data_IF_339316010121
#
_entry.id   IF_339316010121
#
_cell.length_a   1.000
_cell.length_b   1.000
_cell.length_c   1.000
_cell.angle_alpha   90.00
_cell.angle_beta   90.00
_cell.angle_gamma   90.00
#
_symmetry.space_group_name_H-M   'P 1'
#
loop_
_entity.id
_entity.type
_entity.pdbx_description
1 polymer ?
#
# COMPACT_ATOMS: atom_id res chain seq x y z
N UNK A 1 4.00 7.44 14.58
CA UNK A 1 3.57 6.67 13.70
C UNK A 1 2.21 6.88 12.92
N UNK A 2 2.30 6.73 11.74
CA UNK A 2 1.11 6.97 10.81
C UNK A 2 0.63 5.42 10.05
N UNK A 3 -0.16 5.14 9.93
CA UNK A 3 -0.71 3.89 8.94
C UNK A 3 -1.25 4.45 7.57
N UNK A 4 -1.38 3.59 7.01
CA UNK A 4 -2.50 3.95 5.65
C UNK A 4 -2.94 2.70 5.67
N UNK A 5 -3.79 1.77 5.68
CA UNK A 5 -4.52 0.43 4.99
C UNK A 5 -5.08 1.41 4.19
N UNK A 6 -5.11 -0.21 2.92
CA UNK A 6 -5.91 0.00 1.73
C UNK A 6 -5.96 -1.63 1.24
N UNK A 7 -7.35 -1.72 0.83
CA UNK A 7 -8.38 -2.88 0.58
C UNK A 7 -8.21 -2.72 -1.11
N UNK A 8 -7.72 -3.70 -1.78
CA UNK A 8 -7.89 -4.06 -2.87
C UNK A 8 -8.74 -5.22 -3.24
N UNK A 9 -10.44 -5.00 -4.08
CA UNK A 9 -11.24 -6.29 -4.29
C UNK A 9 -10.71 -6.89 -5.40
N UNK A 10 -11.21 -8.10 -5.88
CA UNK A 10 -11.05 -9.00 -7.11
C UNK A 10 -10.09 -8.74 -8.05
N UNK A 11 -9.16 -8.88 -7.04
CA UNK A 11 -7.37 -8.88 -7.74
C UNK A 11 -7.35 -9.98 -8.35
N UNK A 12 -6.74 -9.70 -9.61
CA UNK A 12 -6.55 -11.10 -11.23
C UNK A 12 -4.79 -11.57 -10.13
N UNK A 13 -4.52 -12.37 -10.04
CA UNK A 13 -3.18 -13.26 -10.19
C UNK A 13 -2.68 -12.34 -8.76
N UNK A 14 -3.05 -12.45 -7.14
CA UNK A 14 -2.07 -12.19 -6.18
C UNK A 14 -0.88 -12.20 -6.01
N UNK A 15 -0.39 -13.15 -6.87
CA UNK A 15 1.14 -13.21 -6.33
C UNK A 15 2.17 -12.88 -7.28
N UNK A 16 1.17 -12.62 -8.51
CA UNK A 16 2.25 -12.00 -9.32
C UNK A 16 2.53 -10.18 -9.07
N UNK A 17 0.82 -9.98 -9.09
CA UNK A 17 0.90 -8.75 -8.26
C UNK A 17 1.50 -8.23 -6.98
N UNK A 18 1.78 -9.15 -6.17
CA UNK A 18 2.51 -8.97 -5.14
C UNK A 18 4.03 -8.61 -5.41
N UNK A 19 4.95 -9.60 -6.56
CA UNK A 19 6.01 -9.63 -7.34
C UNK A 19 6.01 -8.07 -7.96
N UNK A 20 5.19 -7.31 -8.60
CA UNK A 20 5.16 -6.34 -9.21
C UNK A 20 5.26 -5.19 -8.18
N UNK A 21 4.68 -5.35 -7.48
CA UNK A 21 4.43 -3.99 -5.79
C UNK A 21 6.17 -4.45 -5.16
N UNK A 22 6.50 -5.45 -5.05
CA UNK A 22 7.68 -5.97 -4.41
C UNK A 22 9.07 -5.43 -5.46
N UNK A 23 8.89 -5.28 -6.74
CA UNK A 23 10.06 -5.19 -7.30
C UNK A 23 9.78 -3.85 -8.12
N UNK A 24 8.80 -2.78 -7.98
CA UNK A 24 8.13 -1.58 -8.79
C UNK A 24 8.25 -0.16 -7.86
N UNK A 25 7.22 -1.17 -6.53
CA UNK A 25 6.56 0.17 -5.87
C UNK A 25 7.06 -0.01 -4.73
N UNK A 26 8.08 -1.07 -4.23
CA UNK A 26 8.77 -1.11 -2.94
C UNK A 26 10.04 -0.06 -2.87
N UNK A 27 10.28 0.19 -3.94
CA UNK A 27 11.97 1.04 -4.28
C UNK A 27 11.05 2.36 -4.39
N UNK A 28 10.23 3.05 -5.29
CA UNK A 28 9.81 4.11 -4.44
C UNK A 28 9.22 4.87 -3.24
N UNK A 29 8.88 4.08 -2.10
CA UNK A 29 8.35 3.75 -1.17
C UNK A 29 9.57 4.33 -0.03
N UNK A 30 10.76 3.21 -0.53
CA UNK A 30 11.95 3.34 0.38
C UNK A 30 12.55 4.91 -0.31
N UNK A 31 12.08 5.44 -0.84
CA UNK A 31 12.67 6.60 -1.10
C UNK A 31 12.11 7.91 -0.80
N UNK A 32 11.42 7.82 -0.33
CA UNK A 32 9.96 8.34 0.54
C UNK A 32 10.72 9.03 1.66
N UNK A 33 10.35 10.55 2.63
CA UNK A 33 11.16 10.85 3.33
C UNK A 33 9.85 10.45 4.63
N UNK A 34 9.94 9.88 5.62
CA UNK A 34 9.25 9.80 6.41
C UNK A 34 9.14 8.19 6.61
N UNK A 35 9.57 7.04 5.54
CA UNK A 35 8.76 5.49 5.25
C UNK A 35 9.46 4.85 6.47
N UNK A 36 8.64 4.27 7.02
CA UNK A 36 8.90 2.87 8.04
C UNK A 36 8.70 1.70 7.52
N UNK A 37 7.61 1.29 6.81
CA UNK A 37 7.57 -0.03 6.12
C UNK A 37 5.92 -0.32 5.60
N UNK A 38 6.43 -1.26 5.02
CA UNK A 38 5.13 -1.87 4.04
C UNK A 38 4.95 -3.05 4.49
N UNK A 39 3.66 -3.41 4.45
CA UNK A 39 3.12 -5.06 3.97
C UNK A 39 1.99 -5.12 2.82
N UNK A 40 2.34 -6.36 2.08
CA UNK A 40 1.28 -6.33 1.49
C UNK A 40 0.84 -7.93 1.47
N UNK A 41 -0.64 -8.38 1.76
CA UNK A 41 -1.67 -9.34 2.62
C UNK A 41 -2.03 -9.79 1.61
N UNK A 42 -1.92 -11.04 1.12
CA UNK A 42 -2.47 -11.76 -0.08
C UNK A 42 -3.89 -12.46 0.75
N UNK A 43 -5.13 -11.82 1.12
CA UNK A 43 -6.58 -12.24 1.71
C UNK A 43 -7.30 -12.65 0.75
N UNK A 44 -8.37 -13.56 1.20
CA UNK A 44 -9.09 -14.28 0.51
C UNK A 44 -9.72 -13.68 -0.64
N UNK A 45 -10.10 -12.45 -0.44
CA UNK A 45 -10.69 -11.69 -1.12
C UNK A 45 -10.57 -10.54 -1.91
N UNK A 46 -8.95 -10.45 -2.04
CA UNK A 46 -8.11 -9.43 -2.48
C UNK A 46 -6.71 -9.41 -1.80
N UNK A 47 -6.60 -8.21 -1.98
CA UNK A 47 -5.60 -7.59 -1.63
C UNK A 47 -5.01 -6.70 -0.44
N UNK A 48 -4.53 -6.93 0.59
CA UNK A 48 -4.39 -5.70 1.78
C UNK A 48 -3.02 -4.95 1.49
N UNK A 49 -2.81 -3.63 1.77
CA UNK A 49 -1.64 -2.90 1.68
C UNK A 49 -1.82 -2.08 3.05
N UNK A 50 -0.71 -2.65 4.24
CA UNK A 50 -0.39 -1.55 4.92
C UNK A 50 0.91 -0.65 5.11
N UNK A 51 0.96 1.00 4.69
CA UNK A 51 2.29 1.48 4.63
C UNK A 51 2.23 2.47 5.97
N UNK A 52 3.75 2.41 6.47
CA UNK A 52 3.82 2.93 7.87
C UNK A 52 4.40 4.04 7.86
N UNK A 53 4.76 5.09 8.02
CA UNK A 53 4.89 6.42 7.82
C UNK A 53 5.48 7.46 9.52
N UNK A 54 6.35 8.22 9.34
CA UNK A 54 7.00 8.82 10.97
C UNK A 54 5.51 9.53 11.13
N UNK A 55 5.04 10.22 10.62
CA UNK A 55 3.52 11.10 10.58
C UNK A 55 2.51 11.21 9.43
N UNK A 56 1.33 11.68 9.68
CA UNK A 56 0.47 12.00 8.64
C UNK A 56 0.92 12.76 7.83
N UNK A 57 1.80 14.17 7.34
CA UNK A 57 2.23 14.37 7.02
C UNK A 57 2.76 13.56 5.57
N UNK A 58 3.91 12.91 5.98
CA UNK A 58 4.59 11.95 5.31
C UNK A 58 3.60 10.93 4.95
N UNK A 59 2.52 10.89 5.48
CA UNK A 59 1.76 9.19 4.46
C UNK A 59 0.99 10.41 3.89
N UNK A 60 0.48 11.16 3.95
CA UNK A 60 -0.41 11.96 2.57
C UNK A 60 0.57 12.09 1.60
N UNK A 61 1.67 12.58 2.22
CA UNK A 61 2.51 13.46 0.78
C UNK A 61 2.78 11.80 -0.46
N UNK A 62 2.91 10.46 0.53
CA UNK A 62 3.80 9.61 -0.42
C UNK A 62 2.24 9.19 -1.04
N UNK A 63 0.66 9.19 -0.62
CA UNK A 63 -0.69 8.69 -1.21
C UNK A 63 -0.73 9.23 -2.87
N UNK A 64 -0.10 10.54 -2.91
CA UNK A 64 -0.25 11.10 -4.30
C UNK A 64 0.55 9.69 -5.50
N UNK A 65 1.88 9.78 -4.59
CA UNK A 65 2.79 8.83 -5.90
C UNK A 65 2.60 7.32 -5.83
N UNK A 66 1.72 7.34 -4.57
CA UNK A 66 1.30 5.34 -4.72
C UNK A 66 0.03 5.33 -5.31
N UNK A 67 -0.97 6.36 -5.44
CA UNK A 67 -2.21 6.52 -6.38
C UNK A 67 -1.62 6.14 -8.02
N UNK A 68 -0.62 7.39 -8.23
CA UNK A 68 -0.25 6.85 -9.53
C UNK A 68 0.61 6.37 -10.42
N UNK A 69 1.37 5.30 -9.07
CA UNK A 69 1.90 4.03 -9.54
C UNK A 69 1.20 2.74 -9.45
N UNK A 70 0.05 2.91 -8.67
CA UNK A 70 -0.99 1.76 -8.91
C UNK A 70 -2.02 2.06 -9.96
N UNK A 71 -2.23 3.58 -10.51
CA UNK A 71 -2.77 3.39 -12.00
C UNK A 71 -2.12 3.21 -13.25
N UNK A 72 -0.56 3.30 -13.08
CA UNK A 72 -0.06 3.12 -14.28
C UNK A 72 0.30 1.43 -14.49
N UNK A 73 0.22 0.53 -12.88
CA UNK A 73 0.57 -0.56 -12.91
C UNK A 73 0.10 -1.68 -12.69
N UNK A 74 -1.42 -1.21 -12.23
CA UNK A 74 -2.21 -2.17 -11.49
C UNK A 74 -3.35 -2.22 -12.24
N UNK A 75 -4.12 -0.98 -12.95
CA UNK A 75 -5.34 -0.85 -12.87
C UNK A 75 -6.11 -2.04 -13.61
N UNK A 76 -5.59 -3.05 -14.38
CA UNK A 76 -5.92 -4.25 -15.06
C UNK A 76 -6.35 -5.25 -13.84
N UNK A 77 -5.19 -5.28 -13.16
CA UNK A 77 -5.14 -6.13 -12.14
C UNK A 77 -6.33 -6.16 -11.25
N UNK A 78 -7.08 -4.84 -10.66
CA UNK A 78 -7.76 -5.22 -9.41
C UNK A 78 -9.22 -4.59 -10.88
N UNK A 79 -9.42 -4.83 -11.51
CA UNK A 79 -10.77 -4.24 -12.35
C UNK A 79 -10.99 -2.87 -12.58
N UNK A 80 -10.17 -2.31 -12.14
CA UNK A 80 -10.15 -0.94 -11.74
C UNK A 80 -11.28 0.30 -10.79
N UNK A 81 -12.06 -1.21 -10.15
CA UNK A 81 -12.21 -0.69 -8.60
C UNK A 81 -11.24 -0.06 -7.72
N UNK A 82 -12.18 1.24 -6.90
CA UNK A 82 -11.52 2.05 -5.71
C UNK A 82 -10.69 0.90 -5.03
N UNK A 83 -10.21 1.06 -4.17
CA UNK A 83 -9.51 0.32 -3.20
C UNK A 83 -10.55 0.99 -1.85
N UNK A 84 -10.94 0.72 -0.98
CA UNK A 84 -11.27 1.24 0.42
C UNK A 84 -10.18 0.98 1.21
N UNK A 85 -9.89 2.49 1.62
CA UNK A 85 -8.65 3.06 2.45
C UNK A 85 -9.55 3.61 4.25
N UNK A 86 -8.34 3.24 4.71
CA UNK A 86 -8.13 3.40 6.04
C UNK A 86 -6.87 4.02 6.54
N UNK A 87 -7.12 5.16 7.64
CA UNK A 87 -5.76 5.89 7.81
C UNK A 87 -5.90 6.38 9.19
N UNK A 88 -4.88 6.34 10.45
CA UNK A 88 -4.70 6.97 11.29
C UNK A 88 -3.47 6.25 11.68
N UNK A 89 -3.62 7.03 13.75
CA UNK A 89 -2.44 7.05 14.14
C UNK A 89 -2.12 5.32 14.62
N UNK A 90 -1.00 5.40 14.40
CA UNK A 90 -0.43 3.82 15.26
C UNK A 90 -0.63 4.15 16.59
N UNK A 91 -0.95 3.60 17.53
CA UNK A 91 -1.97 3.79 18.92
C UNK A 91 -0.53 2.35 19.92
N UNK A 92 -0.73 1.58 19.52
CA UNK A 92 0.19 0.08 20.25
C UNK A 92 0.91 -0.36 18.63
N UNK A 93 2.24 -0.76 18.92
CA UNK A 93 3.27 -1.19 18.10
C UNK A 93 4.25 -2.13 18.23
N UNK A 94 4.25 -3.72 18.82
CA UNK A 94 4.84 -4.45 18.91
C UNK A 94 5.58 -5.31 18.31
N UNK A 95 6.29 -5.65 18.44
CA UNK A 95 7.30 -6.54 17.54
C UNK A 95 7.36 -8.27 18.03
N UNK A 96 7.21 -8.88 17.69
CA UNK A 96 7.97 -10.35 18.07
C UNK A 96 8.56 -11.27 17.15
#
# INVERSE_FOLDING_TARGET
MYASIRKYRDVHSPAETAHRVEQGFVPVLQGLPGFKGYYLVDAEDGIITVSLFESREAALASAEKAAAWVRENMVERHGGAPPEIAAGEVRVAVSG
#
